data_IF_586126503202
#
_entry.id   IF_586126503202
#
_cell.length_a   1.000
_cell.length_b   1.000
_cell.length_c   1.000
_cell.angle_alpha   90.00
_cell.angle_beta   90.00
_cell.angle_gamma   90.00
#
_symmetry.space_group_name_H-M   'P 1'
#
loop_
_entity.id
_entity.type
_entity.pdbx_description
1 polymer ?
#
# COMPACT_ATOMS: atom_id res chain seq x y z
N UNK A 1 25.46 9.20 -13.32
CA UNK A 1 24.49 9.74 -12.18
C UNK A 1 22.95 10.39 -12.57
N UNK A 2 23.04 10.99 -13.89
CA UNK A 2 21.78 11.41 -14.57
C UNK A 2 20.56 9.87 -15.01
N UNK A 3 21.28 9.63 -15.49
CA UNK A 3 20.51 8.54 -16.44
C UNK A 3 19.73 7.49 -14.81
N UNK A 4 20.35 7.28 -14.02
CA UNK A 4 19.32 6.71 -13.25
C UNK A 4 17.76 7.75 -12.47
N UNK A 5 18.22 8.82 -12.57
CA UNK A 5 17.52 9.88 -12.12
C UNK A 5 16.12 10.02 -13.34
N UNK A 6 16.51 10.17 -14.19
CA UNK A 6 15.65 10.30 -15.92
C UNK A 6 14.85 9.36 -15.59
N UNK A 7 15.01 7.71 -14.94
CA UNK A 7 14.64 6.31 -15.49
C UNK A 7 13.29 6.96 -14.58
N UNK A 8 13.63 7.20 -13.22
CA UNK A 8 12.22 7.20 -12.41
C UNK A 8 11.43 8.21 -12.36
N UNK A 9 12.26 9.71 -13.27
CA UNK A 9 10.98 10.54 -13.37
C UNK A 9 10.22 10.42 -14.47
N UNK A 10 10.53 9.84 -15.89
CA UNK A 10 9.62 9.26 -16.24
C UNK A 10 8.66 8.37 -16.10
N UNK A 11 9.13 7.40 -15.49
CA UNK A 11 8.43 6.35 -14.52
C UNK A 11 7.17 7.10 -13.49
N UNK A 12 7.78 7.50 -12.69
CA UNK A 12 6.64 8.58 -11.95
C UNK A 12 5.16 9.54 -12.92
N UNK A 13 6.15 10.15 -14.06
CA UNK A 13 5.07 10.56 -14.98
C UNK A 13 4.20 9.99 -15.52
N UNK A 14 4.61 8.56 -16.07
CA UNK A 14 4.11 7.82 -16.95
C UNK A 14 3.13 7.29 -15.63
N UNK A 15 2.93 6.46 -14.14
CA UNK A 15 2.23 6.55 -13.59
C UNK A 15 1.12 7.17 -13.45
N UNK A 16 1.71 8.85 -13.33
CA UNK A 16 -0.18 9.95 -13.43
C UNK A 16 -0.52 10.23 -14.32
N UNK A 17 -0.06 9.61 -15.90
CA UNK A 17 -0.75 9.83 -17.18
C UNK A 17 -1.93 8.46 -16.75
N UNK A 18 -1.06 7.28 -16.36
CA UNK A 18 -2.01 6.49 -16.51
C UNK A 18 -3.27 5.96 -15.71
N UNK A 19 -2.99 7.36 -13.75
CA UNK A 19 -3.77 7.17 -13.25
C UNK A 19 -5.13 7.97 -13.86
N UNK A 20 -4.92 9.12 -14.46
CA UNK A 20 -5.81 10.20 -15.23
C UNK A 20 -6.28 8.89 -16.36
N UNK A 21 -5.96 8.11 -17.44
CA UNK A 21 -6.34 7.67 -18.37
C UNK A 21 -7.15 6.33 -17.26
N UNK A 22 -7.01 6.30 -16.44
CA UNK A 22 -7.63 4.98 -15.95
C UNK A 22 -9.40 5.67 -14.98
N UNK A 23 -8.78 6.95 -14.21
CA UNK A 23 -9.67 7.36 -13.88
C UNK A 23 -11.16 8.38 -14.75
N UNK A 24 -10.43 8.74 -15.95
CA UNK A 24 -11.39 8.80 -17.28
C UNK A 24 -12.02 7.83 -17.87
N UNK A 25 -11.84 6.78 -17.55
CA UNK A 25 -12.77 5.15 -18.15
C UNK A 25 -12.18 4.20 -18.88
N UNK A 26 -10.60 4.12 -19.02
CA UNK A 26 -10.04 3.01 -19.55
C UNK A 26 -10.02 1.72 -19.22
N UNK A 27 -10.57 1.27 -18.36
CA UNK A 27 -10.88 -0.27 -18.02
C UNK A 27 -11.69 -0.79 -19.05
N UNK A 28 -11.85 -2.25 -19.07
CA UNK A 28 -12.23 -3.08 -19.72
C UNK A 28 -14.41 -3.03 -19.80
N UNK A 29 -14.51 -2.17 -18.89
CA UNK A 29 -15.66 -2.17 -18.88
C UNK A 29 -16.30 -1.07 -19.17
N UNK A 30 -15.38 0.25 -19.53
CA UNK A 30 -15.93 1.21 -20.33
C UNK A 30 -16.60 2.38 -19.24
N UNK A 31 -16.26 2.25 -18.23
CA UNK A 31 -17.39 3.18 -17.10
C UNK A 31 -16.20 4.33 -16.25
N UNK A 32 -16.65 5.61 -16.46
CA UNK A 32 -16.14 6.46 -15.35
C UNK A 32 -15.90 6.35 -14.11
N UNK A 33 -14.68 5.57 -13.90
CA UNK A 33 -14.32 5.63 -12.24
C UNK A 33 -14.67 7.17 -11.43
N UNK A 34 -13.48 8.25 -11.81
CA UNK A 34 -13.05 9.34 -11.34
C UNK A 34 -14.28 9.94 -10.73
N UNK A 35 -15.52 10.39 -10.95
CA UNK A 35 -16.81 10.99 -10.22
C UNK A 35 -17.70 10.30 -10.29
N UNK A 36 -17.79 8.80 -10.43
CA UNK A 36 -18.96 8.58 -9.79
C UNK A 36 -18.86 7.86 -8.66
N UNK A 37 -17.61 7.23 -7.33
CA UNK A 37 -17.25 7.46 -5.97
C UNK A 37 -17.28 8.75 -5.37
N UNK A 38 -17.83 9.92 -6.14
CA UNK A 38 -17.13 11.35 -5.77
C UNK A 38 -19.01 11.23 -5.39
N UNK A 39 -19.76 11.21 -5.82
CA UNK A 39 -21.35 11.12 -5.93
C UNK A 39 -21.86 10.06 -5.06
N UNK A 40 -21.43 8.91 -5.23
CA UNK A 40 -22.27 7.98 -4.58
C UNK A 40 -21.06 6.48 -4.09
N UNK A 41 -20.63 6.10 -2.97
CA UNK A 41 -21.36 6.76 -2.04
C UNK A 41 -20.83 7.95 -1.02
N UNK A 42 -20.08 8.45 -1.65
CA UNK A 42 -19.30 9.92 -1.83
C UNK A 42 -17.78 9.86 -1.24
N UNK A 43 -17.27 11.04 -0.92
CA UNK A 43 -15.81 10.99 -0.67
C UNK A 43 -15.53 10.16 0.42
N UNK A 44 -16.81 10.76 1.49
CA UNK A 44 -15.67 9.97 3.00
C UNK A 44 -16.82 9.07 3.60
N UNK A 45 -16.89 7.60 2.86
CA UNK A 45 -17.24 6.48 3.26
C UNK A 45 -17.41 6.44 4.79
N UNK A 46 -18.45 5.36 4.98
CA UNK A 46 -18.14 5.29 6.68
C UNK A 46 -17.03 3.53 6.86
N UNK A 47 -16.50 3.93 7.42
CA UNK A 47 -15.55 3.01 8.08
C UNK A 47 -16.87 1.88 8.57
N UNK A 48 -16.61 0.17 7.91
CA UNK A 48 -17.05 -1.04 8.71
C UNK A 48 -19.11 -0.31 9.05
N UNK A 49 -19.61 0.39 8.29
CA UNK A 49 -20.62 0.84 8.29
C UNK A 49 -21.58 1.66 9.01
N UNK A 50 -20.29 1.67 10.11
CA UNK A 50 -21.16 2.74 11.35
C UNK A 50 -21.67 4.42 11.13
N UNK A 51 -23.02 4.06 11.50
CA UNK A 51 -23.29 5.68 10.98
C UNK A 51 -23.15 6.78 11.53
N UNK A 52 -22.72 7.57 10.93
CA UNK A 52 -22.60 9.07 12.05
C UNK A 52 -21.34 10.11 10.77
N UNK A 53 -21.02 11.06 11.79
CA UNK A 53 -19.71 11.60 11.52
C UNK A 53 -18.56 10.95 12.22
N UNK A 54 -18.76 10.15 13.03
CA UNK A 54 -17.71 9.50 13.84
C UNK A 54 -16.84 8.06 12.54
N UNK A 55 -17.77 7.76 12.27
CA UNK A 55 -17.76 6.39 11.25
C UNK A 55 -16.64 7.15 10.12
N UNK A 56 -16.93 8.39 9.34
CA UNK A 56 -16.36 8.98 8.43
C UNK A 56 -14.85 9.71 8.72
N UNK A 57 -14.95 9.73 10.16
CA UNK A 57 -13.44 9.97 10.74
C UNK A 57 -12.69 9.08 10.99
N UNK A 58 -13.14 8.06 11.21
CA UNK A 58 -11.91 7.03 11.44
C UNK A 58 -12.00 6.32 9.85
N UNK A 59 -12.78 6.53 9.17
CA UNK A 59 -12.22 6.38 7.15
C UNK A 59 -11.21 7.27 7.05
N UNK A 60 -10.85 8.23 7.44
CA UNK A 60 -10.42 9.40 6.92
C UNK A 60 -9.36 8.84 8.00
N UNK A 61 -9.20 8.52 8.98
CA UNK A 61 -8.37 8.28 9.84
C UNK A 61 -6.99 7.14 9.70
N UNK A 62 -7.95 6.57 9.30
CA UNK A 62 -7.28 4.97 8.81
C UNK A 62 -6.83 4.91 7.45
N UNK A 63 -7.13 5.36 6.15
CA UNK A 63 -6.21 5.49 5.13
C UNK A 63 -5.27 6.26 5.95
N UNK A 64 -5.28 7.46 6.22
CA UNK A 64 -4.28 8.51 6.67
C UNK A 64 -3.15 7.73 7.31
N UNK A 65 -3.34 6.94 8.71
CA UNK A 65 -2.38 6.43 9.07
C UNK A 65 -2.11 5.24 8.17
N UNK A 66 -2.70 4.68 7.08
CA UNK A 66 -1.82 3.63 6.18
C UNK A 66 -0.86 4.45 5.36
N UNK A 67 -1.43 4.96 4.82
CA UNK A 67 -0.85 6.43 4.20
C UNK A 67 0.61 6.77 4.75
N UNK A 68 0.67 7.40 6.03
CA UNK A 68 1.81 7.55 6.67
C UNK A 68 2.87 6.09 6.86
N UNK A 69 1.90 4.66 7.55
CA UNK A 69 2.93 3.80 6.96
C UNK A 69 3.85 3.72 5.69
N UNK A 70 3.33 3.58 4.36
CA UNK A 70 3.56 3.46 3.08
C UNK A 70 4.86 4.31 3.17
N UNK A 71 5.12 5.83 3.34
CA UNK A 71 5.94 6.64 3.35
C UNK A 71 6.99 6.37 4.25
N UNK A 72 7.19 5.89 5.50
CA UNK A 72 7.91 5.57 6.33
C UNK A 72 9.04 4.70 6.30
N UNK A 73 8.63 4.04 4.96
CA UNK A 73 9.59 2.73 4.86
C UNK A 73 10.75 3.54 3.72
N UNK A 74 10.44 4.10 2.66
CA UNK A 74 11.02 4.87 1.94
C UNK A 74 12.23 5.58 2.79
N UNK A 75 11.57 6.27 3.18
CA UNK A 75 12.88 7.91 3.79
C UNK A 75 13.93 7.30 5.32
N UNK A 76 13.70 5.81 5.90
CA UNK A 76 14.19 5.23 6.70
C UNK A 76 15.35 4.61 6.12
N UNK A 77 14.79 3.98 4.81
CA UNK A 77 16.03 3.27 4.17
C UNK A 77 17.22 4.52 3.74
N UNK A 78 16.67 5.66 3.22
CA UNK A 78 17.65 6.30 2.46
C UNK A 78 18.79 7.04 3.73
N UNK A 79 17.97 7.27 4.90
CA UNK A 79 18.82 7.79 5.81
C UNK A 79 19.77 7.27 6.18
N UNK A 80 19.29 5.87 6.92
CA UNK A 80 20.04 4.56 6.95
C UNK A 80 21.44 4.24 6.03
N UNK A 81 21.11 4.27 4.27
CA UNK A 81 21.91 4.86 3.58
C UNK A 81 22.85 5.90 3.30
N UNK A 82 22.51 6.88 3.75
CA UNK A 82 23.37 7.93 4.29
C UNK A 82 24.38 7.40 5.61
N UNK A 83 24.12 6.98 6.60
CA UNK A 83 25.00 6.90 7.95
C UNK A 83 25.54 4.90 7.88
N UNK A 84 25.12 4.18 6.42
CA UNK A 84 26.32 3.32 6.40
C UNK A 84 27.63 3.44 5.87
N UNK A 85 28.61 3.01 6.52
CA UNK A 85 29.87 2.88 5.54
C UNK A 85 29.72 2.26 4.57
N UNK A 86 30.64 2.66 3.70
CA UNK A 86 30.84 2.28 2.25
C UNK A 86 29.10 1.45 1.50
N UNK A 87 28.36 2.88 1.45
CA UNK A 87 27.07 2.29 1.06
C UNK A 87 27.29 1.61 -0.17
N UNK A 88 27.99 1.64 -1.17
CA UNK A 88 27.91 0.58 -2.55
C UNK A 88 27.54 -0.88 -2.05
N UNK A 89 28.13 -1.07 -1.45
CA UNK A 89 28.21 -2.53 -1.04
C UNK A 89 27.90 -3.30 -0.41
N UNK A 90 27.41 -2.47 0.88
CA UNK A 90 26.51 -2.74 1.95
C UNK A 90 25.07 -2.74 1.54
N UNK A 91 24.69 -2.15 1.47
CA UNK A 91 23.23 -1.31 1.11
C UNK A 91 22.78 -2.47 0.32
N UNK A 92 23.22 -2.77 -0.96
CA UNK A 92 22.57 -3.94 -1.81
C UNK A 92 22.27 -5.72 -0.89
N UNK A 93 23.40 -5.69 -0.19
CA UNK A 93 23.80 -6.92 0.85
C UNK A 93 22.72 -6.80 1.79
N UNK A 94 22.61 -5.68 2.38
CA UNK A 94 21.61 -5.51 3.20
C UNK A 94 19.85 -5.75 2.73
N UNK A 95 19.45 -4.66 1.57
CA UNK A 95 18.33 -5.26 1.01
C UNK A 95 18.05 -6.76 0.97
N UNK A 96 18.71 -7.64 -0.09
CA UNK A 96 18.86 -8.96 -0.25
C UNK A 96 18.27 -9.55 0.79
N UNK A 97 19.15 -9.60 2.40
CA UNK A 97 18.56 -9.90 3.43
C UNK A 97 17.17 -9.60 3.96
N UNK A 98 16.95 -8.58 3.96
CA UNK A 98 15.38 -7.78 4.12
C UNK A 98 14.47 -8.50 3.24
N UNK A 99 14.42 -8.44 2.07
CA UNK A 99 13.18 -8.95 1.06
C UNK A 99 13.24 -10.19 1.31
N UNK A 100 14.26 -11.03 2.06
CA UNK A 100 13.90 -12.44 2.65
C UNK A 100 12.96 -12.47 3.75
N UNK A 101 13.51 -11.97 5.21
CA UNK A 101 12.98 -11.78 6.50
C UNK A 101 11.06 -11.17 6.11
N UNK A 102 11.20 -10.03 5.25
CA UNK A 102 9.76 -9.74 4.88
C UNK A 102 8.60 -10.78 4.28
N UNK A 103 9.11 -11.25 3.08
CA UNK A 103 8.68 -12.76 2.30
C UNK A 103 8.28 -13.55 3.51
N UNK A 104 9.25 -13.96 4.22
CA UNK A 104 8.75 -14.72 4.71
C UNK A 104 7.47 -14.60 6.13
N UNK A 105 7.90 -13.49 6.88
CA UNK A 105 6.77 -12.77 7.67
C UNK A 105 5.57 -12.85 7.27
N UNK A 106 5.33 -12.23 5.96
CA UNK A 106 4.22 -12.27 5.60
C UNK A 106 3.72 -13.83 5.07
N UNK A 107 4.06 -14.43 4.49
CA UNK A 107 3.71 -15.65 4.41
C UNK A 107 3.37 -16.52 5.94
N UNK A 108 3.96 -16.56 6.92
CA UNK A 108 3.96 -16.79 8.16
C UNK A 108 2.59 -16.13 8.70
N UNK A 109 2.29 -14.88 9.07
CA UNK A 109 1.37 -14.14 8.92
C UNK A 109 0.08 -14.80 8.30
N UNK A 110 -0.23 -14.81 6.87
CA UNK A 110 -0.85 -15.51 5.94
C UNK A 110 -1.43 -16.47 6.39
N UNK A 111 -0.58 -17.82 6.86
CA UNK A 111 -0.67 -19.26 7.35
C UNK A 111 -1.04 -19.38 8.38
N UNK A 112 -0.93 -18.46 9.29
CA UNK A 112 -1.86 -18.31 10.95
C UNK A 112 -2.96 -18.06 10.85
N UNK A 113 -3.49 -16.84 9.49
CA UNK A 113 -4.77 -16.54 9.66
C UNK A 113 -5.52 -17.13 8.97
N UNK A 114 -4.89 -18.52 7.75
CA UNK A 114 -5.68 -19.76 7.60
C UNK A 114 -6.08 -20.82 8.70
N UNK A 115 -4.99 -20.76 9.88
CA UNK A 115 -5.03 -22.30 10.55
C UNK A 115 -5.79 -21.57 11.93
N UNK A 116 -6.06 -20.15 12.04
CA UNK A 116 -6.99 -19.43 12.70
C UNK A 116 -8.52 -19.53 12.12
N UNK A 117 -8.74 -19.40 11.18
CA UNK A 117 -10.03 -19.54 10.18
C UNK A 117 -10.52 -20.95 10.48
N UNK A 118 -9.89 -21.76 10.16
CA UNK A 118 -9.92 -23.68 10.53
C UNK A 118 -10.43 -24.14 11.28
N UNK A 119 -9.45 -23.70 12.60
CA UNK A 119 -10.14 -23.60 14.33
C UNK A 119 -11.71 -23.18 14.32
N UNK A 120 -11.54 -21.74 14.00
CA UNK A 120 -12.44 -21.20 14.07
C UNK A 120 -13.90 -21.69 13.96
N UNK A 121 -13.90 -22.28 12.46
CA UNK A 121 -14.71 -23.28 12.12
C UNK A 121 -14.92 -24.37 12.41
N UNK A 122 -13.74 -24.89 13.13
CA UNK A 122 -14.54 -26.26 13.35
C UNK A 122 -15.33 -25.97 15.12
N UNK A 123 -15.12 -25.00 15.35
CA UNK A 123 -15.45 -24.94 16.89
C UNK A 123 -16.88 -24.40 16.61
N UNK A 124 -17.40 -23.73 15.65
CA UNK A 124 -18.59 -23.73 15.67
C UNK A 124 -19.37 -24.72 14.40
N UNK A 125 -18.85 -25.80 15.02
CA UNK A 125 -19.62 -27.06 13.79
C UNK A 125 -19.93 -28.06 15.53
N UNK A 126 -19.39 -28.03 16.63
CA UNK A 126 -19.30 -28.90 17.81
C UNK A 126 -20.00 -27.97 18.93
#
# INVERSE_FOLDING_TARGET
>A
MVWQTAVKVISIVGLIILGIILDLGSGPNCDLIGFRYWRSPGPFNQLNEIPGSTGRFLAFWSVLAQAVFSYQGTKIVALVAGEAENPRKNVPKAINKTYWVVVVMQLHHHSLLQLNQQVSRHYQIL
#
